data_IF_749052248666
#
_entry.id   IF_749052248666
#
_cell.length_a   1.000
_cell.length_b   1.000
_cell.length_c   1.000
_cell.angle_alpha   90.00
_cell.angle_beta   90.00
_cell.angle_gamma   90.00
#
_symmetry.space_group_name_H-M   'P 1'
#
loop_
_entity.id
_entity.type
_entity.pdbx_description
1 polymer ?
#
# COMPACT_ATOMS: atom_id res chain seq x y z
N UNK A 1 14.94 -57.79 31.16
CA UNK A 1 16.15 -58.72 31.22
C UNK A 1 15.26 -59.62 30.40
N UNK A 2 16.00 -59.43 29.04
CA UNK A 2 15.74 -60.29 27.79
C UNK A 2 14.51 -59.92 27.02
N UNK A 3 15.17 -59.93 25.78
CA UNK A 3 14.33 -59.22 24.43
C UNK A 3 14.16 -58.14 23.77
N UNK A 4 14.24 -57.89 22.76
CA UNK A 4 15.55 -58.24 21.64
C UNK A 4 15.60 -56.89 20.69
N UNK A 5 16.34 -57.04 20.12
CA UNK A 5 16.68 -55.90 18.84
C UNK A 5 16.28 -56.53 17.21
N UNK A 6 15.97 -55.74 16.55
CA UNK A 6 16.49 -55.72 15.06
C UNK A 6 15.33 -54.79 14.07
N UNK A 7 15.71 -53.34 13.44
CA UNK A 7 16.88 -53.26 12.65
C UNK A 7 15.79 -53.08 11.35
N UNK A 8 16.24 -52.72 10.41
CA UNK A 8 15.86 -51.64 9.38
C UNK A 8 15.55 -52.72 8.12
N UNK A 9 14.63 -52.63 7.22
CA UNK A 9 14.96 -52.39 5.47
C UNK A 9 13.92 -52.44 5.02
N UNK A 10 13.90 -50.70 4.13
CA UNK A 10 13.30 -50.19 2.85
C UNK A 10 11.86 -51.22 1.95
N UNK A 11 11.41 -50.00 1.51
CA UNK A 11 10.42 -50.02 0.00
C UNK A 11 9.27 -50.76 -0.89
N UNK A 12 8.94 -49.82 -1.31
CA UNK A 12 8.11 -50.39 -2.47
C UNK A 12 6.29 -49.86 -2.48
N UNK A 13 5.69 -49.32 -3.12
CA UNK A 13 4.88 -48.97 -4.39
C UNK A 13 3.33 -49.71 -3.69
N UNK A 14 2.28 -49.21 -4.69
CA UNK A 14 0.91 -48.89 -4.76
C UNK A 14 -0.06 -49.63 -4.54
N UNK A 15 -1.05 -49.06 -4.86
CA UNK A 15 -3.01 -49.30 -4.83
C UNK A 15 -3.77 -50.41 -3.64
N UNK A 16 -4.72 -49.39 -3.23
CA UNK A 16 -5.94 -49.64 -3.00
C UNK A 16 -7.05 -48.55 -2.89
N UNK A 17 -7.75 -48.46 -3.48
CA UNK A 17 -9.44 -47.98 -4.13
C UNK A 17 -10.45 -48.62 -2.88
N UNK A 18 -11.10 -47.76 -2.10
CA UNK A 18 -12.31 -47.83 -1.69
C UNK A 18 -13.44 -46.96 -1.89
N UNK A 19 -14.29 -47.34 -3.04
CA UNK A 19 -15.63 -46.20 -3.05
C UNK A 19 -16.58 -46.28 -1.74
N UNK A 20 -17.00 -45.30 -1.83
CA UNK A 20 -18.20 -45.07 -1.04
C UNK A 20 -19.38 -43.95 -2.01
N UNK A 21 -20.42 -44.25 -2.03
CA UNK A 21 -21.18 -44.30 -2.70
C UNK A 21 -22.39 -42.86 -2.18
N UNK A 22 -22.49 -41.77 -2.93
CA UNK A 22 -23.68 -41.34 -3.16
C UNK A 22 -24.34 -40.54 -1.65
N UNK A 23 -24.64 -39.40 -1.96
CA UNK A 23 -25.63 -38.34 -1.66
C UNK A 23 -25.59 -37.08 -2.66
N UNK A 24 -26.41 -36.94 -3.77
CA UNK A 24 -26.67 -35.75 -4.22
C UNK A 24 -27.45 -34.72 -4.04
N UNK A 25 -27.24 -33.49 -3.28
CA UNK A 25 -27.91 -32.06 -3.05
C UNK A 25 -27.62 -31.14 -3.97
N UNK A 26 -28.27 -30.78 -4.98
CA UNK A 26 -28.32 -30.48 -6.14
C UNK A 26 -28.75 -28.78 -5.50
N UNK A 27 -27.90 -27.85 -5.01
CA UNK A 27 -28.38 -26.48 -4.86
C UNK A 27 -27.27 -25.37 -5.84
N UNK A 28 -28.37 -24.88 -6.87
CA UNK A 28 -27.49 -23.51 -7.60
C UNK A 28 -26.31 -22.93 -7.05
N UNK A 29 -25.04 -23.06 -7.84
CA UNK A 29 -23.91 -22.20 -7.94
C UNK A 29 -24.50 -21.84 -9.29
N UNK A 30 -24.52 -20.36 -9.40
CA UNK A 30 -24.25 -19.39 -10.28
C UNK A 30 -22.86 -19.09 -10.88
N UNK A 31 -22.34 -19.55 -11.54
CA UNK A 31 -21.32 -19.10 -12.39
C UNK A 31 -20.91 -18.22 -12.81
N UNK A 32 -19.92 -17.49 -11.39
CA UNK A 32 -19.25 -16.09 -12.02
C UNK A 32 -18.33 -16.54 -13.36
N UNK A 33 -18.13 -15.83 -14.15
CA UNK A 33 -17.14 -15.53 -14.59
C UNK A 33 -16.15 -14.70 -14.33
N UNK A 34 -15.02 -15.41 -13.83
CA UNK A 34 -13.65 -14.69 -13.46
C UNK A 34 -13.36 -13.95 -14.84
N UNK A 35 -14.24 -12.59 -14.69
CA UNK A 35 -12.28 -12.10 -15.92
C UNK A 35 -11.34 -11.42 -15.13
N UNK A 36 -10.63 -12.21 -15.93
CA UNK A 36 -8.89 -11.56 -15.08
C UNK A 36 -9.11 -10.45 -15.15
N UNK A 37 -8.98 -9.62 -13.98
CA UNK A 37 -8.52 -7.85 -14.24
C UNK A 37 -6.70 -7.91 -13.42
N UNK A 38 -6.38 -7.10 -14.54
CA UNK A 38 -4.52 -7.08 -14.42
C UNK A 38 -4.46 -6.50 -13.48
N UNK A 39 -3.34 -6.81 -12.79
CA UNK A 39 -2.72 -7.12 -11.29
C UNK A 39 -2.48 -5.42 -11.50
N UNK A 40 -3.00 -4.32 -11.13
CA UNK A 40 -2.05 -3.07 -10.55
C UNK A 40 -1.24 -3.06 -9.39
N UNK A 41 -0.37 -3.65 -9.07
CA UNK A 41 0.67 -3.55 -7.94
C UNK A 41 1.60 -2.24 -8.23
N UNK A 42 2.05 -1.16 -7.14
CA UNK A 42 3.05 -0.68 -7.42
C UNK A 42 4.24 -1.91 -7.74
N UNK A 43 4.61 -2.14 -8.97
CA UNK A 43 5.83 -2.90 -8.57
C UNK A 43 7.04 -2.03 -8.27
N UNK A 44 8.37 -2.71 -7.59
CA UNK A 44 9.78 -2.65 -7.53
C UNK A 44 10.13 -2.37 -9.17
N UNK A 45 10.57 -1.97 -10.05
CA UNK A 45 11.09 -1.42 -11.49
C UNK A 45 12.15 -2.43 -11.39
N UNK A 46 12.23 -3.54 -12.86
CA UNK A 46 13.14 -4.03 -13.68
C UNK A 46 12.40 -4.06 -15.24
N UNK A 47 12.77 -3.11 -16.16
CA UNK A 47 13.31 -4.17 -17.69
C UNK A 47 12.88 -3.64 -18.61
N UNK A 48 14.36 -2.59 -19.36
CA UNK A 48 14.70 -3.42 -20.78
C UNK A 48 14.25 -3.36 -21.95
N UNK A 49 15.26 -2.59 -22.61
CA UNK A 49 14.44 -1.89 -23.67
C UNK A 49 14.34 -3.01 -24.73
N UNK A 50 13.49 -2.42 -25.49
CA UNK A 50 12.89 -3.30 -27.07
C UNK A 50 11.66 -1.83 -27.45
N UNK A 51 12.75 -1.22 -28.56
CA UNK A 51 12.18 -0.81 -29.52
C UNK A 51 11.44 -1.24 -30.98
N UNK A 52 10.11 -0.74 -30.58
CA UNK A 52 9.40 -0.94 -31.77
C UNK A 52 8.43 -0.13 -31.41
N UNK A 53 8.56 1.21 -32.77
CA UNK A 53 7.26 1.68 -33.65
C UNK A 53 6.06 2.40 -32.80
N UNK A 54 5.57 3.56 -32.95
CA UNK A 54 4.57 4.18 -33.64
C UNK A 54 3.64 3.81 -34.24
N UNK A 55 2.32 3.45 -33.92
CA UNK A 55 0.64 3.75 -34.37
C UNK A 55 0.05 2.90 -33.58
N UNK A 56 -0.77 3.42 -33.31
CA UNK A 56 -2.15 2.64 -33.21
C UNK A 56 -3.28 4.08 -32.22
N UNK A 57 -4.20 4.71 -32.92
CA UNK A 57 -5.38 5.25 -32.02
C UNK A 57 -5.92 4.48 -31.08
N UNK A 58 -6.38 5.74 -30.22
CA UNK A 58 -7.65 5.31 -29.12
C UNK A 58 -8.77 4.97 -29.73
N UNK A 59 -9.68 3.89 -29.71
CA UNK A 59 -10.40 3.69 -29.79
C UNK A 59 -11.35 3.29 -28.55
N UNK A 60 -12.37 3.91 -28.32
CA UNK A 60 -13.83 4.13 -27.29
C UNK A 60 -14.55 3.00 -28.15
N UNK A 61 -15.17 1.92 -26.99
CA UNK A 61 -15.57 1.12 -27.39
C UNK A 61 -17.25 1.96 -26.71
N UNK A 62 -18.25 2.23 -28.04
CA UNK A 62 -19.83 2.65 -27.93
C UNK A 62 -20.47 1.16 -28.04
N UNK A 63 -21.40 0.76 -27.34
CA UNK A 63 -22.55 -0.29 -27.29
C UNK A 63 -22.97 -0.20 -26.17
N UNK A 64 -24.38 -0.43 -25.94
CA UNK A 64 -25.84 0.63 -26.69
C UNK A 64 -26.75 1.01 -25.70
N UNK A 65 -27.85 1.80 -25.98
CA UNK A 65 -28.79 1.45 -25.33
C UNK A 65 -30.27 1.89 -25.96
N UNK A 66 -31.37 0.85 -25.85
CA UNK A 66 -32.46 1.49 -26.58
C UNK A 66 -33.21 2.24 -25.51
N UNK A 67 -33.33 3.10 -24.76
CA UNK A 67 -34.76 3.88 -24.90
C UNK A 67 -35.60 3.59 -23.14
N UNK A 68 -35.04 4.41 -22.49
CA UNK A 68 -36.19 4.58 -21.47
C UNK A 68 -36.15 6.07 -20.37
N UNK A 69 -36.23 7.14 -21.02
CA UNK A 69 -36.22 8.57 -20.30
C UNK A 69 -36.56 7.97 -18.88
N UNK A 70 -35.22 8.62 -18.37
CA UNK A 70 -35.29 9.99 -17.11
C UNK A 70 -34.11 10.87 -16.54
N UNK A 71 -34.61 12.14 -17.02
CA UNK A 71 -33.65 13.30 -17.41
C UNK A 71 -33.63 13.09 -15.46
N UNK A 72 -32.57 12.80 -15.28
CA UNK A 72 -32.34 13.23 -13.71
C UNK A 72 -30.45 14.13 -14.45
N UNK A 73 -30.80 15.44 -14.24
CA UNK A 73 -29.34 15.88 -14.15
C UNK A 73 -28.41 15.51 -13.31
N UNK A 74 -27.19 15.13 -13.62
CA UNK A 74 -26.14 14.53 -13.25
C UNK A 74 -25.37 16.05 -13.31
N UNK A 75 -25.62 16.89 -12.71
CA UNK A 75 -24.62 18.06 -12.40
C UNK A 75 -23.54 17.56 -11.92
N UNK A 76 -22.46 17.77 -13.43
CA UNK A 76 -21.17 17.67 -13.20
C UNK A 76 -20.55 18.44 -12.20
N UNK A 77 -20.21 17.73 -10.94
CA UNK A 77 -19.71 18.27 -9.76
C UNK A 77 -18.25 19.03 -10.52
N UNK A 78 -18.16 20.45 -10.56
CA UNK A 78 -16.85 21.26 -10.71
C UNK A 78 -16.17 20.56 -9.55
N UNK A 79 -15.21 19.91 -10.43
CA UNK A 79 -14.34 19.44 -9.22
C UNK A 79 -13.01 20.58 -9.12
N UNK A 80 -13.63 21.01 -7.39
CA UNK A 80 -12.65 21.52 -7.08
C UNK A 80 -11.55 21.00 -7.03
N UNK A 81 -10.32 21.09 -6.92
CA UNK A 81 -8.90 20.36 -6.48
C UNK A 81 -8.91 20.05 -5.20
N UNK A 82 -9.72 19.96 -4.44
CA UNK A 82 -9.87 19.87 -2.64
C UNK A 82 -10.04 18.66 -2.76
N UNK A 83 -8.22 18.18 -2.08
CA UNK A 83 -8.29 16.97 -1.62
C UNK A 83 -9.38 16.22 -0.36
N UNK A 84 -9.76 15.46 0.05
CA UNK A 84 -10.53 14.98 0.92
C UNK A 84 -9.82 14.78 2.31
N UNK A 85 -10.54 15.19 3.30
CA UNK A 85 -9.94 15.29 4.70
C UNK A 85 -9.57 13.73 5.09
N UNK A 86 -8.82 13.80 5.70
CA UNK A 86 -8.35 12.49 6.56
C UNK A 86 -8.17 12.46 8.01
N UNK A 87 -8.52 11.38 8.39
CA UNK A 87 -8.66 10.98 9.77
C UNK A 87 -7.65 9.94 10.07
N UNK A 88 -6.41 10.18 11.32
CA UNK A 88 -5.99 9.49 11.89
C UNK A 88 -6.39 9.34 13.54
N UNK A 89 -5.79 8.23 13.85
CA UNK A 89 -6.00 8.24 15.36
C UNK A 89 -5.05 9.00 16.22
N UNK A 90 -5.40 9.82 17.21
CA UNK A 90 -4.21 10.08 18.18
C UNK A 90 -2.97 9.68 18.69
N UNK A 91 -3.43 8.08 18.73
CA UNK A 91 -2.53 6.87 19.52
C UNK A 91 -1.71 6.33 18.30
N UNK A 92 -1.83 6.79 16.52
CA UNK A 92 -1.61 5.72 15.81
C UNK A 92 0.14 5.91 15.88
N UNK A 93 0.76 7.46 15.57
CA UNK A 93 2.27 6.97 16.27
C UNK A 93 2.92 6.07 17.69
N UNK A 94 2.44 6.67 18.63
CA UNK A 94 2.97 6.44 19.47
C UNK A 94 3.27 4.53 19.68
N UNK A 95 1.39 3.94 19.11
CA UNK A 95 1.63 2.95 19.46
C UNK A 95 2.45 1.67 18.41
N UNK A 96 2.32 2.91 16.94
CA UNK A 96 3.81 2.20 16.13
C UNK A 96 5.32 2.48 16.52
N UNK A 97 5.35 3.48 17.08
CA UNK A 97 6.92 3.28 17.20
C UNK A 97 7.14 2.50 18.67
N UNK A 98 6.00 1.96 19.20
CA UNK A 98 6.30 0.69 20.29
C UNK A 98 6.52 -0.57 19.51
N UNK A 99 5.87 -0.45 18.31
CA UNK A 99 5.91 -1.87 17.68
C UNK A 99 7.15 -2.02 17.20
N UNK A 100 7.74 -0.70 16.07
CA UNK A 100 9.41 -0.60 15.87
C UNK A 100 10.36 -0.32 16.78
N UNK A 101 10.31 -0.39 18.42
CA UNK A 101 11.47 -0.20 19.13
C UNK A 101 12.60 -1.10 18.88
N UNK A 102 12.40 -2.48 18.91
CA UNK A 102 13.61 -3.13 18.66
C UNK A 102 13.97 -3.36 17.27
N UNK A 103 13.12 -3.04 16.42
CA UNK A 103 14.48 -2.49 15.13
C UNK A 103 15.62 -0.70 15.52
N UNK A 104 14.48 0.16 16.02
CA UNK A 104 14.89 1.42 16.25
C UNK A 104 16.07 1.00 17.11
N UNK A 105 16.52 0.55 18.19
CA UNK A 105 16.96 0.52 19.15
C UNK A 105 18.61 -0.31 18.38
N UNK A 106 18.00 -1.37 17.21
CA UNK A 106 19.16 -1.42 16.47
C UNK A 106 19.56 -0.71 15.26
N UNK A 107 19.04 0.58 15.37
CA UNK A 107 19.03 1.25 14.20
C UNK A 107 18.81 0.91 12.32
N UNK A 108 17.67 0.27 12.66
CA UNK A 108 16.98 -0.18 11.92
C UNK A 108 15.38 0.26 11.47
N UNK A 109 15.10 0.77 10.39
CA UNK A 109 13.71 1.36 10.09
C UNK A 109 12.91 0.35 9.97
N UNK A 110 11.59 1.19 10.48
CA UNK A 110 10.58 -0.27 10.29
C UNK A 110 9.49 0.56 9.64
N UNK A 111 8.66 0.17 8.85
CA UNK A 111 7.59 0.47 7.95
C UNK A 111 6.09 -0.30 8.07
N UNK A 112 5.35 0.53 8.16
CA UNK A 112 3.77 -0.05 8.40
C UNK A 112 3.06 0.52 7.74
N UNK A 113 1.87 0.33 6.77
CA UNK A 113 1.02 0.49 5.78
C UNK A 113 -0.55 0.81 5.96
N UNK A 114 -1.13 1.97 5.72
CA UNK A 114 -2.91 2.16 6.37
C UNK A 114 -3.32 1.81 5.34
N UNK A 115 -4.59 1.33 5.94
CA UNK A 115 -5.86 1.03 5.08
C UNK A 115 -7.12 1.77 6.32
N UNK A 116 -7.37 2.40 5.05
CA UNK A 116 -8.68 3.79 5.32
C UNK A 116 -10.29 3.28 4.91
N UNK A 117 -11.24 3.61 5.70
CA UNK A 117 -12.47 3.28 4.87
C UNK A 117 -13.39 4.87 4.51
N UNK A 118 -13.77 5.27 3.25
CA UNK A 118 -14.31 6.35 3.27
C UNK A 118 -15.76 6.51 3.37
N UNK A 119 -16.28 7.53 4.69
CA UNK A 119 -17.17 7.95 4.46
C UNK A 119 -17.62 9.46 4.45
N UNK A 120 -18.93 9.69 4.02
CA UNK A 120 -19.00 11.12 4.07
C UNK A 120 -17.91 11.94 3.12
N UNK A 121 -17.20 11.71 2.06
CA UNK A 121 -16.49 12.34 1.62
C UNK A 121 -14.71 12.71 2.61
N UNK A 122 -15.18 11.63 3.92
CA UNK A 122 -13.87 12.04 4.80
C UNK A 122 -13.16 10.47 5.14
N UNK A 123 -11.70 10.11 4.62
CA UNK A 123 -11.05 8.92 4.71
C UNK A 123 -10.58 8.83 6.63
N UNK A 124 -10.88 7.46 6.73
CA UNK A 124 -10.51 7.35 8.28
C UNK A 124 -9.73 6.23 7.86
N UNK A 125 -8.68 6.34 8.82
CA UNK A 125 -7.59 5.78 9.05
C UNK A 125 -7.93 4.66 9.83
N UNK A 126 -7.92 3.68 10.16
CA UNK A 126 -8.77 2.17 10.60
C UNK A 126 -7.97 1.03 10.81
N UNK A 127 -6.81 1.06 10.07
CA UNK A 127 -6.14 -0.25 9.80
C UNK A 127 -4.90 0.58 9.84
N UNK A 128 -3.72 -0.36 10.51
CA UNK A 128 -2.05 0.13 10.66
C UNK A 128 -1.46 -1.79 10.23
N UNK A 129 -0.77 -2.13 9.36
CA UNK A 129 -0.41 -3.05 8.71
C UNK A 129 0.98 -3.21 9.10
N UNK A 130 1.48 -3.78 9.71
CA UNK A 130 3.05 -4.24 9.55
C UNK A 130 3.44 -5.35 8.97
N UNK A 131 4.18 -4.84 7.94
CA UNK A 131 4.08 -6.28 6.53
C UNK A 131 5.56 -7.04 7.40
N UNK A 132 5.99 -7.70 6.91
CA UNK A 132 6.60 -8.60 6.62
C UNK A 132 7.80 -7.59 5.96
N UNK A 133 9.34 -7.61 6.38
CA UNK A 133 9.94 -6.34 5.45
C UNK A 133 11.44 -6.77 5.39
N UNK A 134 12.06 -6.13 4.80
CA UNK A 134 13.53 -6.27 4.87
C UNK A 134 13.94 -4.83 5.34
N UNK A 135 15.15 -4.42 6.60
CA UNK A 135 15.56 -3.62 7.22
C UNK A 135 16.59 -3.15 6.89
N UNK A 136 17.19 -2.16 6.96
CA UNK A 136 18.37 -1.76 6.62
C UNK A 136 18.39 -0.41 7.52
N UNK A 137 19.72 0.54 8.30
CA UNK A 137 19.40 1.95 8.91
C UNK A 137 19.01 2.76 8.19
N UNK A 138 19.04 2.53 6.75
CA UNK A 138 18.33 4.31 5.82
C UNK A 138 17.23 3.51 4.96
N UNK A 139 16.40 2.78 4.76
CA UNK A 139 15.69 1.47 4.25
C UNK A 139 14.92 0.72 5.19
N UNK A 140 13.29 0.61 4.52
CA UNK A 140 12.69 -0.49 5.58
C UNK A 140 11.54 -0.81 3.98
N UNK A 141 11.79 -1.83 3.38
CA UNK A 141 11.13 -2.35 2.04
C UNK A 141 9.77 -3.51 2.61
N UNK A 142 8.53 -3.14 2.25
CA UNK A 142 7.54 -4.49 2.79
C UNK A 142 7.80 -5.34 1.26
N UNK A 143 7.50 -6.71 2.19
CA UNK A 143 7.67 -8.22 1.52
C UNK A 143 6.62 -8.39 1.79
N UNK A 144 5.79 -9.49 0.13
CA UNK A 144 4.67 -10.23 0.39
C UNK A 144 3.55 -9.47 0.38
N UNK A 145 3.46 -8.75 -0.81
CA UNK A 145 2.86 -7.27 -1.28
C UNK A 145 1.09 -8.38 -1.18
N UNK A 146 0.92 -9.28 -1.24
CA UNK A 146 -0.06 -9.88 -1.45
C UNK A 146 -0.93 -9.84 0.09
N UNK A 147 -0.21 -10.56 1.01
CA UNK A 147 -1.06 -10.88 2.37
C UNK A 147 -1.19 -9.30 2.89
N UNK A 148 -0.65 -8.22 2.44
CA UNK A 148 -1.02 -6.66 2.40
C UNK A 148 -2.45 -6.36 1.84
N UNK A 149 -2.15 -6.77 0.42
CA UNK A 149 -3.51 -6.67 -0.41
C UNK A 149 -4.67 -7.50 0.23
N UNK A 150 -4.57 -8.31 0.73
CA UNK A 150 -5.38 -9.62 0.62
C UNK A 150 -6.05 -8.77 2.22
N UNK A 151 -5.67 -8.28 3.51
CA UNK A 151 -6.36 -7.89 4.32
C UNK A 151 -6.93 -6.73 4.10
N UNK A 152 -6.63 -5.81 3.03
CA UNK A 152 -7.27 -4.53 2.22
C UNK A 152 -8.56 -4.98 1.79
N UNK A 153 -7.95 -5.74 0.81
CA UNK A 153 -9.50 -5.90 0.14
C UNK A 153 -10.21 -6.79 1.02
N UNK A 154 -10.26 -7.84 1.45
CA UNK A 154 -11.21 -8.39 2.62
C UNK A 154 -12.16 -7.40 3.84
N UNK A 155 -11.09 -6.28 3.97
CA UNK A 155 -11.78 -5.11 4.61
C UNK A 155 -12.16 -4.08 3.79
N UNK A 156 -12.01 -4.19 2.47
CA UNK A 156 -12.55 -3.33 1.46
C UNK A 156 -11.54 -1.83 2.00
N UNK A 157 -10.17 -1.91 2.20
CA UNK A 157 -9.88 -0.53 2.73
C UNK A 157 -8.87 -0.22 1.79
N UNK A 158 -8.79 1.58 1.55
CA UNK A 158 -8.21 2.17 0.87
C UNK A 158 -6.44 2.47 1.22
N UNK A 159 -5.63 2.19 0.46
CA UNK A 159 -4.26 2.63 0.54
C UNK A 159 -3.89 3.48 1.16
N UNK A 160 -4.17 4.51 2.29
CA UNK A 160 -4.35 5.99 2.02
C UNK A 160 -2.44 6.28 2.55
N UNK A 161 -1.64 5.74 2.82
CA UNK A 161 -0.33 5.80 2.84
C UNK A 161 0.31 4.54 3.74
N UNK A 162 1.24 5.39 4.31
CA UNK A 162 2.27 4.34 4.98
C UNK A 162 2.95 5.31 6.41
N UNK A 163 3.86 5.03 7.45
CA UNK A 163 4.58 5.24 8.02
C UNK A 163 6.06 4.47 8.21
N UNK A 164 6.87 4.89 8.50
CA UNK A 164 8.03 4.57 8.83
C UNK A 164 8.72 5.00 9.79
N UNK A 165 10.17 4.92 10.39
CA UNK A 165 11.05 5.07 11.18
C UNK A 165 12.17 5.61 10.63
N UNK A 166 12.64 6.54 11.04
CA UNK A 166 14.25 7.15 10.88
C UNK A 166 14.86 7.18 12.28
N UNK A 167 16.19 6.15 12.98
CA UNK A 167 16.24 5.73 14.61
C UNK A 167 16.52 6.59 14.55
N UNK A 168 17.91 7.09 13.81
CA UNK A 168 19.12 8.22 13.88
C UNK A 168 18.84 9.27 13.10
N UNK A 169 18.26 9.65 11.90
CA UNK A 169 18.08 10.35 11.15
C UNK A 169 17.39 11.39 11.63
N UNK A 170 17.28 12.64 10.68
CA UNK A 170 16.24 13.85 11.20
C UNK A 170 14.97 13.70 10.59
N UNK A 171 13.72 13.92 10.66
CA UNK A 171 12.24 14.06 10.39
C UNK A 171 12.72 14.51 8.79
N UNK A 172 12.42 14.04 7.81
CA UNK A 172 12.30 14.65 6.25
C UNK A 172 12.04 13.26 5.52
N UNK A 173 11.80 13.75 4.32
CA UNK A 173 11.23 12.34 3.06
C UNK A 173 13.03 12.19 2.49
N UNK A 174 13.89 11.02 2.56
CA UNK A 174 14.98 10.25 1.84
C UNK A 174 14.67 10.29 -0.02
N UNK A 175 15.78 10.24 -0.63
CA UNK A 175 15.48 9.72 -1.89
C UNK A 175 14.10 8.53 -2.13
N UNK A 176 14.62 7.88 -1.45
CA UNK A 176 13.84 6.38 -1.39
C UNK A 176 12.33 6.41 -0.88
N UNK A 177 11.82 7.47 0.10
CA UNK A 177 11.20 7.91 0.86
C UNK A 177 9.60 8.62 -0.48
N UNK A 178 10.86 9.60 -1.32
CA UNK A 178 9.84 10.20 -2.47
C UNK A 178 9.59 9.35 -3.72
N UNK A 179 10.12 8.22 -3.87
CA UNK A 179 9.66 7.67 -4.77
C UNK A 179 8.58 6.51 -4.33
N UNK A 180 8.50 6.12 -3.29
CA UNK A 180 7.91 5.05 -2.42
C UNK A 180 6.38 5.96 -2.28
N UNK A 181 6.19 7.72 -1.75
CA UNK A 181 5.26 8.40 -1.99
C UNK A 181 4.45 8.92 -2.80
N UNK A 182 5.83 8.92 -4.11
CA UNK A 182 4.87 9.05 -5.30
C UNK A 182 3.64 7.98 -5.98
N UNK A 183 4.59 6.67 -5.51
CA UNK A 183 3.58 5.22 -6.16
C UNK A 183 2.34 5.16 -5.29
N UNK A 184 2.03 5.83 -4.02
CA UNK A 184 0.91 5.58 -3.24
C UNK A 184 0.23 7.37 -3.94
N UNK A 185 0.86 8.49 -4.19
CA UNK A 185 0.28 9.65 -4.69
C UNK A 185 -0.65 9.65 -5.60
N UNK A 186 0.17 8.57 -6.69
CA UNK A 186 -0.27 8.75 -8.08
C UNK A 186 -2.09 7.60 -7.86
N UNK A 187 -1.54 6.14 -7.08
CA UNK A 187 -2.81 6.01 -6.74
C UNK A 187 -3.77 6.32 -6.26
N UNK A 188 -3.62 7.42 -5.09
CA UNK A 188 -4.69 7.65 -4.24
C UNK A 188 -4.02 9.65 -3.65
N UNK A 189 -4.52 10.22 -4.34
CA UNK A 189 -3.99 11.75 -4.14
C UNK A 189 -4.08 12.31 -2.94
N UNK A 190 -4.99 11.63 -1.98
CA UNK A 190 -4.69 12.28 -0.70
C UNK A 190 -3.69 11.14 0.40
N UNK A 191 -3.19 10.12 -0.50
CA UNK A 191 -1.74 9.53 -0.09
C UNK A 191 -0.90 10.25 1.16
N UNK A 192 -0.10 10.08 2.41
CA UNK A 192 0.50 10.32 2.89
C UNK A 192 1.45 9.88 3.35
N UNK A 193 2.50 9.64 3.81
CA UNK A 193 3.75 9.51 4.62
C UNK A 193 4.27 10.01 5.64
N UNK A 194 3.68 8.89 6.75
CA UNK A 194 4.61 9.87 8.77
C UNK A 194 5.70 9.26 8.69
N UNK A 195 6.84 9.74 9.13
CA UNK A 195 8.19 10.01 9.51
C UNK A 195 8.15 10.36 10.70
N UNK A 196 8.98 9.05 11.52
CA UNK A 196 9.38 9.02 13.04
C UNK A 196 10.84 8.80 13.46
N UNK A 197 11.14 10.09 13.73
CA UNK A 197 12.16 10.06 14.16
C UNK A 197 12.72 10.70 15.44
N UNK A 198 12.55 9.44 16.71
CA UNK A 198 12.37 9.48 17.61
C UNK A 198 13.72 10.28 18.30
N UNK A 199 15.07 10.22 17.40
CA UNK A 199 16.46 10.88 18.21
C UNK A 199 16.39 12.32 17.56
N UNK A 200 15.43 13.29 16.69
CA UNK A 200 15.59 14.51 16.17
C UNK A 200 15.17 15.33 17.26
N UNK A 201 15.93 15.87 17.87
CA UNK A 201 15.08 17.16 19.00
C UNK A 201 14.11 18.26 18.48
N UNK A 202 14.56 18.69 16.70
CA UNK A 202 14.10 19.54 16.37
C UNK A 202 12.38 19.32 16.41
N UNK A 203 12.41 17.64 15.46
CA UNK A 203 11.14 17.51 15.03
C UNK A 203 11.09 16.05 15.26
N UNK A 204 10.14 15.67 16.12
CA UNK A 204 10.05 14.40 16.08
C UNK A 204 9.50 13.42 15.67
N UNK A 205 8.56 13.77 14.85
CA UNK A 205 7.89 13.13 13.59
C UNK A 205 6.94 14.40 12.30
N UNK A 206 6.60 13.70 11.50
CA UNK A 206 6.19 14.69 10.71
C UNK A 206 5.36 13.93 9.02
N UNK A 207 4.37 14.44 9.11
CA UNK A 207 3.03 13.85 8.06
C UNK A 207 3.30 14.73 6.71
N UNK A 208 3.58 13.96 5.70
CA UNK A 208 4.04 14.79 4.49
C UNK A 208 3.33 14.21 3.05
N UNK A 209 3.25 14.65 2.31
CA UNK A 209 2.83 14.56 0.71
C UNK A 209 3.99 15.14 -0.08
N UNK A 210 3.86 14.79 -1.35
CA UNK A 210 4.44 15.19 -2.32
C UNK A 210 3.62 16.48 -2.96
N UNK A 211 4.49 17.72 -3.50
CA UNK A 211 3.59 18.95 -3.68
C UNK A 211 3.28 18.61 -5.29
N UNK A 212 2.15 18.62 -5.47
CA UNK A 212 1.06 19.00 -6.61
C UNK A 212 0.51 20.20 -7.28
N UNK A 213 1.21 20.51 -8.33
CA UNK A 213 1.90 19.24 -9.31
C UNK A 213 3.18 18.87 -9.65
N UNK A 214 3.86 20.15 -8.69
CA UNK A 214 5.41 20.42 -8.67
C UNK A 214 5.82 19.05 -8.51
N UNK A 215 6.48 18.59 -7.08
CA UNK A 215 7.07 17.14 -6.99
C UNK A 215 6.70 16.07 -7.27
N UNK A 216 5.24 15.64 -7.57
CA UNK A 216 4.66 14.48 -8.76
C UNK A 216 5.36 14.12 -9.87
N UNK A 217 5.47 16.08 -10.77
CA UNK A 217 6.23 16.11 -12.04
C UNK A 217 7.39 15.78 -12.28
N UNK A 218 8.58 16.21 -10.89
CA UNK A 218 10.20 15.54 -10.82
C UNK A 218 9.72 14.62 -10.57
N UNK A 219 8.96 13.62 -9.83
CA UNK A 219 9.24 12.48 -9.56
C UNK A 219 8.97 11.47 -10.81
N UNK A 220 7.54 11.46 -11.34
CA UNK A 220 7.54 11.14 -12.70
C UNK A 220 8.74 11.15 -13.57
N UNK A 221 9.20 12.40 -13.80
CA UNK A 221 10.39 12.32 -15.07
C UNK A 221 11.45 12.01 -14.59
N UNK A 222 11.97 11.10 -13.12
CA UNK A 222 13.64 10.60 -12.66
C UNK A 222 13.58 9.74 -13.40
N UNK A 223 14.27 8.98 -13.34
CA UNK A 223 14.99 7.70 -13.94
C UNK A 223 15.90 7.57 -13.27
N UNK A 224 16.54 7.97 -12.11
CA UNK A 224 17.66 7.85 -11.40
C UNK A 224 17.59 6.48 -10.59
N UNK A 225 18.55 5.59 -9.93
CA UNK A 225 18.53 4.11 -9.03
C UNK A 225 19.42 4.61 -8.22
N UNK A 226 19.14 4.37 -7.13
CA UNK A 226 19.58 4.20 -5.44
C UNK A 226 19.11 5.35 -5.26
N UNK A 227 20.07 5.91 -3.77
CA UNK A 227 19.97 7.21 -3.35
C UNK A 227 20.73 8.46 -3.72
N UNK A 228 19.55 9.37 -4.35
CA UNK A 228 20.07 10.50 -5.60
C UNK A 228 19.53 12.21 -4.69
N UNK A 229 20.15 13.11 -5.59
CA UNK A 229 19.09 14.53 -5.54
C UNK A 229 18.15 14.34 -6.70
N UNK A 230 17.21 14.86 -6.18
CA UNK A 230 16.09 15.61 -7.31
C UNK A 230 16.33 17.09 -7.74
N UNK A 231 16.07 17.32 -9.15
CA UNK A 231 15.99 18.74 -9.22
C UNK A 231 14.70 19.72 -8.82
N UNK A 232 15.45 20.44 -8.47
CA UNK A 232 14.28 21.63 -7.96
C UNK A 232 12.95 21.69 -9.17
N UNK A 233 11.90 22.31 -8.30
CA UNK A 233 10.09 22.05 -8.69
C UNK A 233 10.67 23.21 -9.95
N UNK A 234 10.03 23.35 -11.16
CA UNK A 234 9.92 24.44 -11.91
C UNK A 234 9.67 25.71 -11.51
N UNK A 235 8.79 26.06 -10.48
CA UNK A 235 8.53 27.15 -10.03
C UNK A 235 9.04 27.45 -8.90
N UNK A 236 10.28 26.89 -7.72
CA UNK A 236 10.95 26.81 -7.22
C UNK A 236 10.34 26.07 -5.48
N UNK A 237 9.61 25.96 -5.79
CA UNK A 237 8.73 24.94 -4.60
C UNK A 237 9.16 23.93 -3.65
N UNK A 238 9.20 23.43 -2.69
CA UNK A 238 9.58 22.23 -2.23
C UNK A 238 9.06 21.30 -2.66
N UNK A 239 9.84 20.10 -2.92
CA UNK A 239 9.28 18.77 -4.17
C UNK A 239 8.13 17.96 -3.05
N UNK A 240 8.29 18.14 -1.27
CA UNK A 240 7.21 17.48 -0.65
C UNK A 240 6.39 18.72 0.28
N UNK A 241 5.61 18.34 1.14
CA UNK A 241 4.88 19.32 1.63
C UNK A 241 4.64 19.09 3.18
N UNK A 242 4.57 19.54 3.83
CA UNK A 242 3.58 19.02 5.35
C UNK A 242 1.74 18.74 4.58
N UNK A 243 0.96 18.01 5.58
CA UNK A 243 -0.34 17.44 4.77
C UNK A 243 -1.48 18.76 5.79
N UNK A 244 -1.61 19.38 5.18
CA UNK A 244 -2.89 20.31 5.80
C UNK A 244 -4.08 19.55 6.11
N UNK A 245 -4.50 18.43 5.19
CA UNK A 245 -5.85 17.40 4.91
C UNK A 245 -5.25 16.41 6.04
N UNK A 246 -4.35 16.23 6.88
CA UNK A 246 -4.49 15.49 7.75
C UNK A 246 -4.70 15.58 9.21
N UNK A 247 -5.50 14.95 9.83
CA UNK A 247 -6.52 15.64 11.40
C UNK A 247 -6.14 14.37 12.43
N UNK A 248 -5.79 14.66 13.39
CA UNK A 248 -5.26 13.32 14.64
C UNK A 248 -6.80 13.43 15.45
N UNK A 249 -7.50 12.52 15.67
CA UNK A 249 -8.92 12.36 16.18
C UNK A 249 -8.80 10.91 17.40
N UNK A 250 -8.73 11.84 18.62
CA UNK A 250 -9.23 11.04 20.02
C UNK A 250 -10.21 9.71 20.15
N UNK A 251 -11.03 10.12 19.40
CA UNK A 251 -12.12 9.15 19.33
C UNK A 251 -11.97 8.06 17.98
N UNK A 252 -11.13 8.12 17.40
CA UNK A 252 -10.81 7.23 16.22
C UNK A 252 -10.06 6.19 16.76
N UNK A 253 -10.50 4.86 17.00
CA UNK A 253 -9.95 3.62 16.88
C UNK A 253 -9.29 3.48 15.46
N UNK A 254 -8.64 2.13 15.75
CA UNK A 254 -7.66 1.19 14.58
C UNK A 254 -7.22 0.26 15.03
N UNK A 255 -7.11 -0.58 14.26
CA UNK A 255 -6.53 -2.26 14.12
C UNK A 255 -4.90 -2.09 13.97
N UNK A 256 -4.46 -3.26 14.47
CA UNK A 256 -3.16 -3.42 14.23
C UNK A 256 -2.97 -5.07 13.42
N UNK A 257 -2.45 -5.29 12.42
CA UNK A 257 -1.87 -6.31 11.77
C UNK A 257 -0.89 -6.65 11.83
N UNK A 258 -0.08 -7.27 12.54
CA UNK A 258 1.41 -7.68 12.51
C UNK A 258 1.73 -9.01 12.07
N UNK A 259 2.05 -8.76 10.80
CA UNK A 259 2.66 -9.70 10.06
C UNK A 259 3.96 -10.46 9.88
N UNK A 260 5.06 -10.12 10.85
CA UNK A 260 6.33 -10.05 10.74
C UNK A 260 6.37 -11.41 11.53
#
# INVERSE_FOLDING_TARGET
MDREKAALASFSSTDFATSFSGYEDKSNYQQFSLHTVTQFSPSPVISGIENVSQDSHISLIEVGNPEDGHSKSYKEASSSNTLQDVHISSRLMEDFLELAKENTEKDLETCGIFGAFLKRGTLYVTTLIIPKQESTSSTCLAINDEEIFAIQNERSLIPVGWIHTHPSQSCFLSSVDLHTQYSYQVMVPEAFAIVMAPTDTSRSNGIFRLSDPGGMSVLRECQEQGFHSHKETANGSPIYEHCSNVYKNSNLRFEIFDLR
#
